data_IF_419094061701
#
_entry.id   IF_419094061701
#
_cell.length_a   1.000
_cell.length_b   1.000
_cell.length_c   1.000
_cell.angle_alpha   90.00
_cell.angle_beta   90.00
_cell.angle_gamma   90.00
#
_symmetry.space_group_name_H-M   'P 1'
#
loop_
_entity.id
_entity.type
_entity.pdbx_description
1 polymer ?
#
# COMPACT_ATOMS: atom_id res chain seq x y z
N UNK A 1 0.89 14.01 -8.43
CA UNK A 1 0.24 14.51 -7.08
C UNK A 1 0.30 13.38 -5.97
N UNK A 2 0.87 14.13 -5.14
CA UNK A 2 0.81 13.05 -3.90
C UNK A 2 -0.56 13.87 -2.69
N UNK A 3 -1.09 12.81 -1.32
CA UNK A 3 -2.16 12.92 -0.55
C UNK A 3 -0.89 12.83 0.24
N UNK A 4 -0.44 13.62 1.33
CA UNK A 4 0.47 13.44 2.31
C UNK A 4 -0.59 13.55 3.60
N UNK A 5 0.18 13.56 4.94
CA UNK A 5 -0.91 14.29 6.25
C UNK A 5 0.01 15.16 6.82
N UNK A 6 -0.20 15.91 7.80
CA UNK A 6 0.35 16.72 8.53
C UNK A 6 1.43 16.56 8.99
N UNK A 7 1.57 15.32 9.49
CA UNK A 7 2.46 14.20 9.81
C UNK A 7 3.92 14.14 8.53
N UNK A 8 3.79 13.87 7.74
CA UNK A 8 4.41 13.81 6.42
C UNK A 8 4.69 15.01 5.22
N UNK A 9 4.27 15.48 5.09
CA UNK A 9 4.30 16.68 4.53
C UNK A 9 5.67 17.32 4.00
N UNK A 10 6.17 17.53 5.31
CA UNK A 10 7.03 18.74 5.25
C UNK A 10 8.34 17.79 5.16
N UNK A 11 8.34 16.32 5.49
CA UNK A 11 9.96 15.47 4.91
C UNK A 11 9.40 15.29 3.77
N UNK A 12 8.28 14.76 2.76
CA UNK A 12 7.97 14.56 1.68
C UNK A 12 8.12 15.59 0.61
N UNK A 13 7.81 17.01 0.68
CA UNK A 13 8.57 17.82 0.08
C UNK A 13 9.99 18.51 0.03
N UNK A 14 10.38 18.13 1.46
CA UNK A 14 11.94 18.77 1.88
C UNK A 14 12.56 17.13 0.67
N UNK A 15 12.34 15.65 0.80
CA UNK A 15 13.20 15.15 -0.10
C UNK A 15 12.74 15.32 -1.82
N UNK A 16 11.60 16.21 -2.15
CA UNK A 16 11.18 16.14 -3.73
C UNK A 16 11.44 17.50 -3.92
N UNK A 17 12.33 18.20 -2.99
CA UNK A 17 12.82 19.82 -3.80
C UNK A 17 14.01 19.51 -4.46
N UNK A 18 14.50 18.32 -3.98
CA UNK A 18 15.96 17.90 -5.10
C UNK A 18 15.84 17.43 -6.55
N UNK A 19 14.26 17.19 -6.68
CA UNK A 19 14.22 16.86 -8.57
C UNK A 19 13.15 17.82 -9.17
N UNK A 20 14.21 18.27 -10.01
CA UNK A 20 13.31 19.64 -10.99
C UNK A 20 12.15 19.36 -11.36
N UNK A 21 11.65 19.56 -12.37
CA UNK A 21 10.09 19.50 -12.80
C UNK A 21 9.33 19.08 -12.58
N UNK A 22 9.04 18.47 -11.20
CA UNK A 22 8.01 17.51 -10.34
C UNK A 22 6.69 18.52 -10.70
N UNK A 23 6.75 19.82 -10.48
CA UNK A 23 5.26 20.72 -9.82
C UNK A 23 4.69 20.84 -11.62
N UNK A 24 3.61 20.81 -11.93
CA UNK A 24 3.41 21.21 -13.01
C UNK A 24 2.25 22.35 -12.85
N UNK A 25 2.23 23.39 -13.94
CA UNK A 25 1.11 23.82 -13.39
C UNK A 25 -0.51 23.95 -13.77
N UNK A 26 -1.21 24.43 -12.49
CA UNK A 26 -2.33 23.69 -12.85
C UNK A 26 -2.56 22.36 -11.65
N UNK A 27 -1.96 22.35 -11.55
CA UNK A 27 -1.51 20.74 -10.77
C UNK A 27 -0.74 20.75 -9.39
N UNK A 28 -1.49 20.89 -8.58
CA UNK A 28 -0.76 21.03 -6.99
C UNK A 28 -0.02 19.82 -7.19
N UNK A 29 1.42 19.72 -6.31
CA UNK A 29 1.97 18.43 -6.22
C UNK A 29 2.05 17.72 -5.15
N UNK A 30 0.69 18.39 -3.90
CA UNK A 30 0.78 17.65 -3.05
C UNK A 30 -0.82 18.19 -2.10
N UNK A 31 -1.81 17.60 -1.50
CA UNK A 31 -2.29 18.17 -1.05
C UNK A 31 -2.56 17.06 0.52
N UNK A 32 -3.63 17.81 1.52
CA UNK A 32 -2.91 16.96 2.55
C UNK A 32 -4.54 16.69 2.67
N UNK A 33 -4.08 14.84 3.78
CA UNK A 33 -5.43 14.57 4.61
C UNK A 33 -5.88 15.37 5.38
N UNK A 34 -7.41 15.73 5.93
CA UNK A 34 -7.95 16.15 6.97
C UNK A 34 -6.75 15.66 8.44
N UNK A 35 -7.58 16.34 9.65
CA UNK A 35 -6.62 15.87 10.84
C UNK A 35 -8.22 15.64 11.64
N UNK A 36 -7.99 14.46 12.54
CA UNK A 36 -9.04 13.90 13.31
C UNK A 36 -7.67 13.92 15.00
N UNK A 37 -9.39 13.58 15.85
CA UNK A 37 -8.73 13.22 17.59
C UNK A 37 -8.61 11.84 17.20
N UNK A 38 -8.22 11.26 17.89
CA UNK A 38 -7.64 9.82 18.19
C UNK A 38 -8.79 9.91 19.55
N UNK A 39 -9.53 8.62 20.09
CA UNK A 39 -10.42 8.78 20.88
C UNK A 39 -9.65 7.55 21.75
N UNK A 40 -10.34 7.75 23.20
CA UNK A 40 -9.66 7.05 24.17
C UNK A 40 -10.30 5.52 23.89
N UNK A 41 -9.77 4.48 24.05
CA UNK A 41 -10.37 2.89 23.67
C UNK A 41 -11.42 2.74 25.03
N UNK A 42 -11.37 3.35 26.29
CA UNK A 42 -12.18 3.26 27.47
C UNK A 42 -13.78 3.61 27.50
N UNK A 43 -13.51 5.12 26.71
CA UNK A 43 -14.86 5.79 26.95
C UNK A 43 -15.11 6.54 25.61
N UNK A 44 -14.37 6.15 24.47
CA UNK A 44 -14.57 7.28 23.22
C UNK A 44 -14.78 8.36 23.23
N UNK A 45 -13.86 9.10 24.51
CA UNK A 45 -13.65 10.61 24.14
C UNK A 45 -12.43 11.08 23.82
N UNK A 46 -12.20 12.30 23.08
CA UNK A 46 -10.97 12.80 22.88
C UNK A 46 -9.85 12.21 23.25
N UNK A 47 -8.82 11.65 23.01
CA UNK A 47 -7.39 11.43 23.71
C UNK A 47 -7.13 12.91 24.04
N UNK A 48 -6.26 13.16 25.26
CA UNK A 48 -5.29 14.09 25.93
C UNK A 48 -3.98 13.59 26.19
N UNK A 49 -2.77 14.79 25.15
CA UNK A 49 -1.52 13.64 25.95
C UNK A 49 -0.86 14.77 26.28
N UNK A 50 -0.52 15.53 26.95
CA UNK A 50 0.30 17.05 27.55
C UNK A 50 1.65 17.18 27.09
N UNK A 51 1.84 15.44 27.36
CA UNK A 51 3.23 15.84 27.28
C UNK A 51 3.75 15.49 25.81
N UNK A 52 3.07 15.50 24.64
CA UNK A 52 3.07 16.08 23.14
C UNK A 52 1.91 15.91 22.53
N UNK A 53 1.46 17.20 22.65
CA UNK A 53 -0.42 17.38 21.89
C UNK A 53 -0.30 16.82 20.44
N UNK A 54 0.85 16.36 19.93
CA UNK A 54 1.07 16.48 18.51
C UNK A 54 0.29 14.91 18.05
N UNK A 55 0.35 13.68 18.71
CA UNK A 55 0.27 12.19 19.30
C UNK A 55 -1.13 12.19 20.09
N UNK A 56 -2.05 13.13 20.18
CA UNK A 56 -3.50 13.75 20.51
C UNK A 56 -4.09 13.07 18.76
N UNK A 57 -3.45 13.63 17.25
CA UNK A 57 -4.40 13.62 16.36
C UNK A 57 -3.61 12.64 15.32
N UNK A 58 -4.37 11.68 14.42
CA UNK A 58 -4.04 11.35 13.53
C UNK A 58 -4.74 11.89 11.92
N UNK A 59 -4.62 11.18 11.39
CA UNK A 59 -5.21 11.12 9.56
C UNK A 59 -5.97 10.41 9.83
N UNK A 60 -7.34 10.55 9.05
CA UNK A 60 -8.47 9.82 9.04
C UNK A 60 -8.57 8.54 7.77
N UNK A 61 -7.57 8.33 7.92
CA UNK A 61 -7.03 7.38 6.74
C UNK A 61 -7.11 7.82 5.10
N UNK A 62 -6.76 6.60 3.90
CA UNK A 62 -6.96 6.79 2.87
C UNK A 62 -8.01 6.93 2.29
N UNK A 63 -9.55 6.82 3.00
CA UNK A 63 -10.59 6.97 2.38
C UNK A 63 -10.52 8.76 2.16
N UNK A 64 -9.47 9.48 3.26
CA UNK A 64 -9.63 11.11 3.29
C UNK A 64 -9.58 11.68 1.99
N UNK A 65 -8.96 10.40 1.04
CA UNK A 65 -8.55 10.96 -0.31
C UNK A 65 -9.89 12.01 -0.63
N UNK A 66 -10.80 11.71 -0.90
CA UNK A 66 -12.26 12.32 -1.22
C UNK A 66 -12.78 13.67 -0.84
N UNK A 67 -12.94 13.40 0.59
CA UNK A 67 -13.33 14.82 1.47
C UNK A 67 -11.94 15.90 1.38
N UNK A 68 -10.60 15.70 1.07
CA UNK A 68 -9.55 16.17 1.26
C UNK A 68 -9.29 17.17 -0.33
N UNK A 69 -9.31 16.06 -1.32
CA UNK A 69 -9.56 16.50 -2.50
C UNK A 69 -11.35 17.73 -2.87
N UNK A 70 -11.73 18.07 -2.16
CA UNK A 70 -13.06 18.71 -1.93
C UNK A 70 -12.42 19.79 -0.97
N UNK A 71 -12.54 19.22 -0.07
CA UNK A 71 -12.05 20.55 1.08
C UNK A 71 -10.90 21.27 0.65
N UNK A 72 -9.83 21.31 0.07
CA UNK A 72 -9.12 21.93 -0.38
C UNK A 72 -8.89 22.51 -1.55
N UNK A 73 -10.09 22.25 -1.82
CA UNK A 73 -10.50 23.04 -3.57
C UNK A 73 -9.91 22.45 -4.70
N UNK A 74 -9.15 21.52 -4.35
CA UNK A 74 -8.11 20.73 -5.52
C UNK A 74 -9.12 20.31 -7.10
N UNK A 75 -10.18 19.25 -6.11
CA UNK A 75 -11.62 19.18 -7.16
C UNK A 75 -11.57 20.49 -8.44
N UNK A 76 -11.66 21.13 -7.70
CA UNK A 76 -12.51 22.32 -8.42
C UNK A 76 -11.21 22.84 -9.30
N UNK A 77 -10.55 23.14 -8.99
CA UNK A 77 -8.83 23.47 -10.01
C UNK A 77 -8.65 22.24 -11.04
N UNK A 78 -8.67 21.18 -10.70
CA UNK A 78 -8.43 19.97 -11.39
C UNK A 78 -9.63 19.98 -12.57
N UNK A 79 -11.22 19.92 -12.15
CA UNK A 79 -12.14 20.05 -13.00
C UNK A 79 -11.75 21.32 -14.19
N UNK A 80 -11.30 22.53 -12.96
CA UNK A 80 -10.98 24.05 -13.87
C UNK A 80 -9.99 23.80 -15.26
N UNK A 81 -9.18 23.15 -14.77
CA UNK A 81 -7.97 22.56 -15.59
C UNK A 81 -8.41 21.69 -16.78
N UNK A 82 -9.41 20.96 -16.98
CA UNK A 82 -10.08 20.21 -17.84
C UNK A 82 -9.82 18.74 -17.44
N UNK A 83 -9.33 18.31 -16.12
CA UNK A 83 -8.91 17.08 -16.09
C UNK A 83 -10.49 16.25 -16.08
N UNK A 84 -10.60 15.03 -16.24
CA UNK A 84 -11.86 14.21 -16.30
C UNK A 84 -11.61 12.97 -15.39
N UNK A 85 -10.26 12.60 -15.30
CA UNK A 85 -10.07 11.36 -14.55
C UNK A 85 -9.00 11.70 -14.24
N UNK A 86 -8.86 10.16 -12.99
CA UNK A 86 -7.85 10.45 -11.74
C UNK A 86 -7.04 8.93 -11.92
N UNK A 87 -6.27 8.44 -11.61
CA UNK A 87 -5.71 7.32 -11.61
C UNK A 87 -4.96 7.60 -10.06
N UNK A 88 -5.56 6.41 -8.88
CA UNK A 88 -5.12 6.56 -7.43
C UNK A 88 -4.05 5.22 -7.24
N UNK A 89 -3.03 5.38 -6.57
CA UNK A 89 -2.50 4.17 -5.84
C UNK A 89 -1.97 4.41 -5.11
N UNK A 90 -1.60 3.68 -3.97
CA UNK A 90 -0.70 3.20 -2.87
C UNK A 90 0.48 3.55 -3.27
N UNK A 91 1.59 4.89 -2.53
CA UNK A 91 2.79 4.80 -3.19
C UNK A 91 3.74 4.09 -2.87
N UNK A 92 3.22 2.92 -1.97
CA UNK A 92 4.19 1.94 -1.66
C UNK A 92 4.04 0.38 -2.65
N UNK A 93 3.51 0.70 -3.17
CA UNK A 93 3.23 -0.19 -5.24
C UNK A 93 3.56 0.50 -5.90
N UNK A 94 4.82 -0.36 -6.24
CA UNK A 94 5.47 -0.03 -7.89
C UNK A 94 5.12 -0.61 -8.81
N UNK A 95 4.32 -1.26 -8.87
CA UNK A 95 3.41 -1.74 -9.78
C UNK A 95 2.56 -1.03 -10.33
N UNK A 96 1.50 -0.43 -9.41
CA UNK A 96 0.84 0.48 -9.85
C UNK A 96 1.70 2.22 -11.04
N UNK A 97 1.69 1.29 -12.22
CA UNK A 97 1.53 2.50 -13.30
C UNK A 97 0.22 2.92 -13.66
N UNK A 98 0.13 4.72 -14.47
CA UNK A 98 -0.58 5.18 -15.38
C UNK A 98 -0.64 3.86 -16.47
N UNK A 99 -1.64 3.53 -16.80
CA UNK A 99 -1.63 2.73 -18.21
C UNK A 99 -2.27 3.28 -19.18
N UNK A 100 -2.37 3.51 -20.03
CA UNK A 100 -3.13 4.31 -21.33
C UNK A 100 -4.19 3.46 -21.78
N UNK A 101 -4.18 2.31 -21.86
CA UNK A 101 -5.03 1.01 -22.24
C UNK A 101 -6.19 1.33 -21.22
N UNK A 102 -5.75 1.22 -19.80
CA UNK A 102 -6.72 1.12 -18.76
C UNK A 102 -7.76 1.99 -18.64
N UNK A 103 -6.64 3.35 -18.91
CA UNK A 103 -7.55 4.76 -19.10
C UNK A 103 -8.43 4.50 -20.05
N UNK A 104 -7.93 4.40 -21.60
CA UNK A 104 -9.06 4.39 -22.65
C UNK A 104 -9.82 3.33 -22.64
N UNK A 105 -10.21 2.23 -21.85
CA UNK A 105 -11.20 1.20 -21.09
C UNK A 105 -12.03 2.01 -20.50
N UNK A 106 -11.45 2.88 -18.83
CA UNK A 106 -12.38 3.16 -18.25
C UNK A 106 -13.27 4.63 -18.70
N UNK A 107 -12.14 5.14 -19.67
CA UNK A 107 -12.78 6.47 -20.12
C UNK A 107 -14.53 5.31 -21.58
N UNK A 108 -14.03 4.81 -22.25
CA UNK A 108 -15.06 4.07 -23.08
C UNK A 108 -16.11 3.50 -22.07
N UNK A 109 -15.78 3.06 -21.04
CA UNK A 109 -16.69 2.57 -20.22
C UNK A 109 -18.06 3.88 -19.81
N UNK A 110 -17.79 4.69 -19.52
CA UNK A 110 -18.54 6.11 -19.54
C UNK A 110 -18.70 5.77 -17.46
N UNK A 111 -18.15 4.78 -16.90
CA UNK A 111 -17.76 4.37 -15.67
C UNK A 111 -17.74 5.59 -14.63
N UNK A 112 -18.42 5.83 -13.42
CA UNK A 112 -17.79 7.01 -12.70
C UNK A 112 -16.54 6.88 -11.52
N UNK A 113 -16.54 5.26 -11.66
CA UNK A 113 -15.59 4.49 -10.59
C UNK A 113 -15.08 3.15 -11.22
N UNK A 114 -14.02 2.53 -11.25
CA UNK A 114 -13.44 1.46 -11.33
C UNK A 114 -12.52 1.12 -10.38
N UNK A 115 -11.89 -0.27 -10.01
CA UNK A 115 -11.49 -0.88 -9.06
C UNK A 115 -10.65 -1.80 -9.88
N UNK A 116 -9.34 -2.15 -9.71
CA UNK A 116 -7.60 -3.04 -10.07
C UNK A 116 -8.23 -3.68 -9.41
N UNK A 117 -7.99 -5.27 -9.50
CA UNK A 117 -8.60 -6.35 -8.86
C UNK A 117 -7.74 -7.21 -9.27
N UNK A 118 -6.65 -8.02 -8.15
CA UNK A 118 -5.86 -9.18 -9.13
C UNK A 118 -6.37 -10.52 -8.84
N UNK A 119 -6.10 -11.89 -9.02
CA UNK A 119 -6.66 -12.96 -8.66
C UNK A 119 -5.97 -13.03 -7.01
N UNK A 120 -6.89 -13.32 -6.47
CA UNK A 120 -6.73 -13.62 -5.03
C UNK A 120 -6.49 -15.09 -4.50
N UNK A 121 -5.22 -14.93 -4.03
CA UNK A 121 -4.24 -16.55 -3.83
C UNK A 121 -4.38 -16.52 -2.27
N UNK A 122 -3.72 -17.85 -1.56
CA UNK A 122 -3.43 -17.89 -0.37
C UNK A 122 -2.84 -17.13 0.75
N UNK A 123 -1.95 -16.13 0.17
CA UNK A 123 -1.54 -15.49 0.51
C UNK A 123 -2.28 -13.79 1.04
N UNK A 124 -3.42 -13.86 0.32
CA UNK A 124 -4.00 -12.88 0.27
C UNK A 124 -5.61 -13.12 1.19
N UNK A 125 -5.77 -13.90 1.84
CA UNK A 125 -6.48 -14.46 2.98
C UNK A 125 -7.36 -13.62 4.01
N UNK A 126 -6.54 -12.66 4.42
CA UNK A 126 -6.69 -11.24 5.15
C UNK A 126 -6.46 -10.12 4.25
N UNK A 127 -6.56 -9.88 3.26
CA UNK A 127 -6.70 -8.75 2.48
C UNK A 127 -8.20 -8.39 2.24
N UNK A 128 -8.46 -7.19 1.76
CA UNK A 128 -10.04 -6.72 1.18
C UNK A 128 -10.25 -7.43 0.50
N UNK A 129 -11.56 -7.54 -0.55
CA UNK A 129 -11.92 -8.56 -1.72
C UNK A 129 -12.70 -7.21 -1.97
N UNK A 130 -13.45 -7.96 -3.58
CA UNK A 130 -14.68 -7.33 -3.92
C UNK A 130 -15.47 -8.62 -3.83
N UNK A 131 -16.99 -8.06 -3.63
CA UNK A 131 -18.20 -8.81 -3.68
C UNK A 131 -19.12 -7.94 -4.09
N UNK A 132 -20.49 -8.77 -4.84
CA UNK A 132 -21.38 -7.76 -5.18
C UNK A 132 -22.62 -8.39 -3.62
N UNK A 133 -23.25 -6.89 -3.43
CA UNK A 133 -23.91 -6.62 -2.35
C UNK A 133 -25.59 -7.44 -2.67
N UNK A 134 -25.95 -8.19 -1.98
CA UNK A 134 -27.28 -8.79 -2.20
C UNK A 134 -28.09 -7.94 -1.99
N UNK A 135 -28.02 -6.60 -1.18
CA UNK A 135 -29.44 -5.17 -0.88
C UNK A 135 -29.51 -4.79 -2.33
N UNK A 136 -28.84 -4.24 -2.69
CA UNK A 136 -28.39 -3.27 -4.11
C UNK A 136 -27.96 -4.13 -5.61
N UNK A 137 -27.41 -4.97 -5.43
CA UNK A 137 -26.60 -5.72 -6.88
C UNK A 137 -25.45 -5.03 -7.28
N UNK A 138 -24.44 -3.74 -6.16
CA UNK A 138 -23.99 -3.05 -6.59
C UNK A 138 -22.75 -3.71 -6.07
N UNK A 139 -21.57 -3.38 -6.38
CA UNK A 139 -19.80 -4.41 -6.01
C UNK A 139 -20.02 -3.24 -4.44
N UNK A 140 -18.88 -4.10 -3.91
CA UNK A 140 -18.32 -3.61 -2.62
C UNK A 140 -17.26 -3.94 -2.13
N UNK A 141 -16.67 -3.29 -1.34
CA UNK A 141 -15.59 -3.72 -1.25
C UNK A 141 -15.84 -4.36 0.74
N UNK A 142 -15.32 -5.79 0.68
CA UNK A 142 -15.17 -6.43 2.05
C UNK A 142 -13.91 -6.36 2.88
N UNK A 143 -13.23 -5.15 3.72
CA UNK A 143 -12.16 -5.52 4.17
C UNK A 143 -12.20 -6.12 6.13
N UNK A 144 -10.63 -7.03 6.19
CA UNK A 144 -10.93 -7.68 7.56
C UNK A 144 -10.84 -7.07 8.56
N UNK A 145 -10.62 -6.14 8.61
CA UNK A 145 -11.04 -4.86 9.70
C UNK A 145 -12.63 -4.63 9.88
N UNK A 146 -13.01 -5.25 9.16
CA UNK A 146 -14.96 -4.77 9.50
C UNK A 146 -15.72 -5.74 9.46
N UNK A 147 -14.62 -7.60 9.21
CA UNK A 147 -15.42 -8.42 9.11
C UNK A 147 -15.50 -9.30 10.76
N UNK A 148 -17.09 -9.22 10.86
CA UNK A 148 -17.22 -10.37 12.27
C UNK A 148 -16.33 -11.74 12.02
N UNK A 149 -16.04 -11.54 13.33
CA UNK A 149 -15.48 -13.09 14.35
C UNK A 149 -15.62 -14.29 13.41
N UNK A 150 -17.40 -14.50 13.11
CA UNK A 150 -18.00 -15.04 13.20
C UNK A 150 -17.81 -15.75 11.56
N UNK A 151 -17.82 -14.72 10.67
CA UNK A 151 -17.37 -14.85 9.17
C UNK A 151 -16.37 -15.17 8.41
N UNK A 152 -14.72 -14.85 9.39
CA UNK A 152 -13.63 -15.01 9.14
C UNK A 152 -13.38 -16.03 8.56
N UNK A 153 -13.94 -17.32 8.32
CA UNK A 153 -14.05 -18.29 7.61
C UNK A 153 -14.23 -17.97 6.23
N UNK A 154 -15.38 -17.72 5.79
CA UNK A 154 -16.20 -17.29 5.11
C UNK A 154 -15.27 -16.04 4.43
N UNK A 155 -15.29 -15.19 4.79
CA UNK A 155 -13.93 -14.14 4.17
C UNK A 155 -12.95 -14.46 3.77
N UNK A 156 -12.22 -15.11 4.63
CA UNK A 156 -11.07 -16.05 3.99
C UNK A 156 -10.86 -16.86 2.29
N UNK A 157 -12.54 -17.58 2.12
CA UNK A 157 -12.47 -18.58 1.51
C UNK A 157 -11.93 -17.89 -0.02
N UNK A 158 -11.24 -17.71 -0.67
CA UNK A 158 -10.65 -17.24 -1.65
C UNK A 158 -11.44 -18.25 -3.30
N UNK A 159 -11.72 -19.26 -2.84
CA UNK A 159 -12.01 -20.24 -3.99
C UNK A 159 -13.44 -19.30 -4.68
N UNK A 160 -14.43 -18.70 -3.67
CA UNK A 160 -15.53 -17.86 -3.53
C UNK A 160 -15.16 -16.35 -3.69
N UNK A 161 -14.56 -15.86 -3.41
CA UNK A 161 -13.96 -14.24 -3.32
C UNK A 161 -12.79 -14.34 -3.56
N UNK A 162 -12.93 -14.45 -5.09
CA UNK A 162 -11.85 -14.64 -6.42
C UNK A 162 -10.94 -12.86 -6.41
N UNK A 163 -11.07 -11.70 -6.02
CA UNK A 163 -10.79 -10.79 -6.72
C UNK A 163 -9.94 -9.89 -5.62
N UNK A 164 -8.66 -9.42 -4.93
CA UNK A 164 -8.44 -8.92 -4.16
C UNK A 164 -8.35 -7.63 -4.64
N UNK A 165 -8.19 -6.63 -3.48
CA UNK A 165 -8.04 -5.26 -4.12
C UNK A 165 -7.05 -4.67 -3.90
N UNK A 166 -6.30 -4.49 -5.30
CA UNK A 166 -5.03 -3.67 -5.61
C UNK A 166 -5.09 -2.23 -4.74
N UNK A 167 -5.86 -1.57 -4.34
CA UNK A 167 -6.29 -0.22 -4.21
C UNK A 167 -5.63 0.91 -5.36
N UNK A 168 -5.63 -0.15 -6.48
CA UNK A 168 -5.15 1.03 -7.51
C UNK A 168 -6.47 1.49 -8.29
N UNK A 169 -7.26 2.42 -8.51
CA UNK A 169 -8.65 3.06 -8.82
C UNK A 169 -8.57 4.19 -9.48
N UNK A 170 -9.52 3.96 -10.42
CA UNK A 170 -9.83 4.65 -11.41
C UNK A 170 -10.85 5.59 -11.09
N UNK A 171 -11.14 6.96 -11.36
CA UNK A 171 -12.10 7.72 -10.57
C UNK A 171 -12.27 9.08 -11.56
N UNK A 172 -13.96 9.08 -12.00
CA UNK A 172 -14.17 10.13 -13.40
C UNK A 172 -14.72 11.47 -12.38
N UNK A 173 -13.50 12.29 -11.99
CA UNK A 173 -13.91 13.96 -11.51
C UNK A 173 -15.41 14.59 -11.78
N UNK A 174 -15.48 14.78 -12.60
CA UNK A 174 -17.31 15.17 -12.79
C UNK A 174 -18.43 13.86 -11.62
N UNK A 175 -18.06 13.00 -11.99
CA UNK A 175 -18.99 11.95 -11.69
C UNK A 175 -18.69 11.99 -9.75
N UNK A 176 -17.25 12.42 -9.58
CA UNK A 176 -16.89 12.48 -7.97
C UNK A 176 -17.42 13.32 -7.57
N UNK A 177 -17.71 14.52 -8.09
CA UNK A 177 -18.73 16.08 -7.87
C UNK A 177 -19.80 15.92 -7.81
N UNK A 178 -20.63 14.87 -8.84
CA UNK A 178 -22.09 14.84 -8.31
C UNK A 178 -22.22 14.13 -7.13
N UNK A 179 -21.69 12.71 -6.50
CA UNK A 179 -21.34 11.30 -5.97
C UNK A 179 -21.46 13.02 -4.60
N UNK A 180 -20.54 13.50 -4.41
CA UNK A 180 -20.46 14.45 -3.44
C UNK A 180 -21.67 15.48 -3.12
N UNK A 181 -22.17 15.90 -4.09
CA UNK A 181 -23.28 16.71 -4.20
C UNK A 181 -24.16 16.06 -3.69
N UNK A 182 -24.78 14.48 -4.18
CA UNK A 182 -25.61 13.66 -3.38
C UNK A 182 -25.80 13.56 -2.15
N UNK A 183 -24.64 12.96 -1.94
CA UNK A 183 -23.99 12.91 -0.02
C UNK A 183 -24.28 13.96 0.47
N UNK A 184 -24.36 15.36 0.20
CA UNK A 184 -24.34 16.39 1.20
C UNK A 184 -22.86 16.46 1.42
N UNK A 185 -22.20 16.59 0.59
CA UNK A 185 -20.58 16.90 1.12
C UNK A 185 -19.30 15.80 2.01
N UNK A 186 -20.63 14.37 1.92
CA UNK A 186 -19.63 13.18 3.01
C UNK A 186 -20.39 11.97 2.31
N UNK A 187 -19.40 11.38 1.66
CA UNK A 187 -19.67 9.73 1.36
C UNK A 187 -19.48 8.53 2.15
N UNK A 188 -20.36 8.14 2.38
CA UNK A 188 -20.95 6.94 3.55
C UNK A 188 -19.80 6.00 3.42
N UNK A 189 -18.61 6.23 3.71
CA UNK A 189 -17.95 4.82 3.91
C UNK A 189 -17.70 4.76 4.73
N UNK A 190 -17.53 2.91 4.90
CA UNK A 190 -17.53 2.32 6.49
C UNK A 190 -16.34 2.61 7.14
N UNK A 191 -16.29 2.81 8.52
CA UNK A 191 -15.65 3.35 9.72
C UNK A 191 -14.27 2.03 9.74
N UNK A 192 -13.51 2.04 9.92
CA UNK A 192 -12.62 1.09 10.24
C UNK A 192 -11.90 1.87 12.33
N UNK A 193 -12.09 0.72 12.79
CA UNK A 193 -11.42 1.16 14.40
C UNK A 193 -9.78 0.45 14.24
N UNK A 194 -8.63 1.16 14.53
CA UNK A 194 -7.65 1.19 14.40
C UNK A 194 -7.32 0.81 15.83
N UNK A 195 -7.01 0.24 16.56
CA UNK A 195 -6.38 0.14 17.96
C UNK A 195 -4.84 0.11 18.22
N UNK A 196 -4.57 1.21 18.72
CA UNK A 196 -3.34 1.91 18.77
C UNK A 196 -2.95 2.37 20.23
N UNK A 197 -1.47 3.18 20.46
CA UNK A 197 -1.57 4.05 21.84
C UNK A 197 -0.95 5.18 21.37
N UNK A 198 -1.78 6.45 22.25
CA UNK A 198 -1.83 7.64 21.88
C UNK A 198 -0.52 8.02 21.52
N UNK A 199 1.13 7.80 22.05
CA UNK A 199 2.23 7.72 21.89
C UNK A 199 3.14 6.34 21.11
N UNK A 200 2.91 6.37 19.58
CA UNK A 200 3.46 5.37 19.01
C UNK A 200 4.61 4.33 19.34
N UNK A 201 5.65 5.80 20.19
CA UNK A 201 7.07 4.71 21.10
C UNK A 201 6.94 4.39 22.26
N UNK A 202 5.66 5.29 22.75
CA UNK A 202 5.48 4.52 24.49
C UNK A 202 4.34 3.82 24.24
N UNK A 203 5.06 2.15 24.25
CA UNK A 203 4.10 0.89 24.54
C UNK A 203 2.61 0.77 25.76
N UNK A 204 3.23 1.50 26.92
CA UNK A 204 2.60 1.59 27.65
C UNK A 204 1.46 3.31 28.07
N UNK A 205 1.28 4.26 26.99
CA UNK A 205 0.61 5.34 26.92
C UNK A 205 -0.95 4.55 26.52
N UNK A 206 -1.70 5.30 26.87
CA UNK A 206 -3.22 5.10 26.39
C UNK A 206 -3.77 4.51 25.24
N UNK A 207 -4.32 4.08 25.82
CA UNK A 207 -5.05 2.77 24.15
C UNK A 207 -6.00 3.57 23.66
N UNK A 208 -5.97 3.64 22.52
CA UNK A 208 -6.84 4.72 21.75
C UNK A 208 -6.86 4.20 20.65
N UNK A 209 -8.19 4.62 19.93
CA UNK A 209 -8.65 4.00 18.82
C UNK A 209 -8.53 5.50 17.67
N UNK A 210 -7.60 5.02 16.79
CA UNK A 210 -7.91 6.03 14.99
C UNK A 210 -9.03 5.66 14.12
N UNK A 211 -9.71 6.39 14.01
CA UNK A 211 -10.96 6.18 13.21
C UNK A 211 -10.94 6.31 11.66
N UNK A 212 -10.69 5.71 10.91
CA UNK A 212 -10.10 5.24 9.70
C UNK A 212 -11.04 4.90 8.63
N UNK A 213 -11.11 5.39 7.25
CA UNK A 213 -11.88 5.00 6.25
C UNK A 213 -10.57 4.93 4.84
N UNK A 214 -11.17 3.57 4.05
CA UNK A 214 -10.68 2.95 3.40
C UNK A 214 -11.21 3.88 1.27
N UNK A 215 -10.18 4.09 0.68
CA UNK A 215 -10.27 4.67 -0.42
C UNK A 215 -11.46 3.80 -1.59
N UNK A 216 -10.81 2.17 -1.14
CA UNK A 216 -11.88 1.42 -2.16
C UNK A 216 -13.00 1.45 -1.92
N UNK A 217 -13.27 1.79 -0.27
CA UNK A 217 -14.72 1.48 -0.02
C UNK A 217 -16.00 2.31 -1.02
N UNK A 218 -14.99 3.50 -1.25
CA UNK A 218 -16.21 4.22 -2.54
C UNK A 218 -17.16 3.57 -3.53
N UNK A 219 -16.17 2.57 -3.80
CA UNK A 219 -16.65 1.71 -5.12
C UNK A 219 -18.35 1.67 -4.56
N UNK A 220 -18.86 1.34 -3.35
CA UNK A 220 -20.03 1.10 -3.04
C UNK A 220 -20.94 2.85 -2.74
N UNK A 221 -20.53 3.99 -3.15
CA UNK A 221 -20.87 5.07 -3.49
C UNK A 221 -21.43 5.37 -4.85
N UNK A 222 -20.96 4.65 -5.98
CA UNK A 222 -21.38 4.90 -7.51
C UNK A 222 -21.71 4.09 -7.80
N UNK A 223 -22.93 4.07 -8.29
CA UNK A 223 -23.84 3.43 -9.12
C UNK A 223 -22.91 2.81 -10.77
N UNK A 224 -23.00 2.03 -10.95
CA UNK A 224 -22.30 1.41 -12.27
C UNK A 224 -20.68 1.55 -12.17
N UNK A 225 -20.34 1.37 -10.87
CA UNK A 225 -18.81 1.09 -10.70
C UNK A 225 -18.56 0.11 -11.49
N UNK A 226 -17.35 -0.13 -12.12
CA UNK A 226 -17.11 -1.10 -11.93
C UNK A 226 -15.43 -2.08 -11.66
N UNK A 227 -15.17 -3.17 -12.16
CA UNK A 227 -13.94 -3.88 -11.40
C UNK A 227 -13.16 -4.52 -13.04
N UNK A 228 -11.66 -4.37 -13.14
CA UNK A 228 -11.31 -4.51 -14.01
C UNK A 228 -10.31 -5.94 -13.08
N UNK A 229 -10.11 -6.99 -13.95
CA UNK A 229 -8.82 -7.93 -13.27
C UNK A 229 -7.64 -7.72 -14.47
N UNK A 230 -6.25 -7.50 -13.25
CA UNK A 230 -5.12 -6.85 -13.78
C UNK A 230 -4.24 -7.80 -13.28
N UNK A 231 -3.12 -8.30 -14.03
CA UNK A 231 -2.00 -8.80 -14.05
C UNK A 231 -1.24 -8.21 -12.44
N UNK A 232 -0.97 -9.27 -11.69
CA UNK A 232 -0.24 -9.61 -10.50
C UNK A 232 1.03 -8.76 -10.70
N UNK A 233 1.75 -8.30 -11.91
CA UNK A 233 2.67 -7.42 -11.99
C UNK A 233 2.34 -6.01 -11.87
N UNK A 234 0.87 -5.25 -11.62
CA UNK A 234 0.78 -4.48 -10.84
C UNK A 234 0.45 -4.19 -9.73
N UNK A 235 0.65 -5.01 -9.01
CA UNK A 235 0.50 -4.90 -7.30
C UNK A 235 2.19 -5.77 -6.47
N UNK A 236 2.92 -4.56 -6.81
CA UNK A 236 4.12 -4.98 -6.24
C UNK A 236 4.55 -3.94 -5.31
N UNK A 237 3.80 -4.17 -3.86
CA UNK A 237 3.83 -3.19 -2.71
C UNK A 237 5.08 -3.71 -1.86
N UNK A 238 6.43 -2.64 -1.42
CA UNK A 238 7.08 -2.45 -1.07
C UNK A 238 6.85 -2.04 0.83
N UNK A 239 6.55 -2.96 1.93
CA UNK A 239 5.87 -2.68 3.06
C UNK A 239 7.04 -2.71 4.01
N UNK A 240 8.27 -3.67 3.77
CA UNK A 240 9.32 -4.06 4.44
C UNK A 240 10.67 -4.22 4.03
N UNK A 241 11.33 -4.38 4.51
CA UNK A 241 12.70 -4.47 4.11
C UNK A 241 12.91 -6.03 3.19
N UNK A 242 12.16 -6.39 3.80
CA UNK A 242 11.97 -8.38 2.90
C UNK A 242 11.03 -7.91 1.10
N UNK A 243 10.62 -6.82 1.21
CA UNK A 243 10.24 -6.58 -0.04
C UNK A 243 10.96 -5.74 -0.63
N UNK A 244 11.42 -5.10 -0.10
CA UNK A 244 12.80 -4.17 -0.22
C UNK A 244 14.13 -4.91 -1.10
N UNK A 245 14.56 -5.96 -0.31
CA UNK A 245 15.79 -6.29 -0.35
C UNK A 245 15.05 -7.72 -1.79
N UNK A 246 14.16 -8.21 -2.07
CA UNK A 246 13.86 -8.99 -2.73
C UNK A 246 13.28 -7.73 -4.25
N UNK A 247 12.69 -7.00 -4.18
CA UNK A 247 13.17 -5.55 -5.21
C UNK A 247 14.08 -5.32 -5.85
N UNK A 248 15.19 -4.43 -4.95
CA UNK A 248 16.65 -4.35 -4.98
C UNK A 248 17.53 -5.21 -5.55
N UNK A 249 17.28 -6.72 -6.02
CA UNK A 249 17.91 -7.62 -6.50
C UNK A 249 17.66 -7.84 -8.16
N UNK A 250 18.56 -9.02 -8.64
CA UNK A 250 18.37 -8.77 -9.98
C UNK A 250 17.57 -9.32 -10.26
N UNK A 251 16.53 -9.62 -9.29
CA UNK A 251 14.77 -10.60 -9.91
C UNK A 251 13.86 -9.62 -10.40
N UNK A 252 14.22 -8.41 -10.24
CA UNK A 252 13.69 -7.19 -11.34
C UNK A 252 14.61 -6.33 -11.79
N UNK A 253 14.26 -5.79 -12.70
CA UNK A 253 14.75 -4.54 -13.41
C UNK A 253 14.12 -3.29 -13.68
N UNK A 254 14.27 -2.50 -13.87
CA UNK A 254 14.54 -0.99 -14.64
C UNK A 254 13.88 -0.94 -16.00
N UNK A 255 12.71 -1.11 -16.15
CA UNK A 255 12.51 -0.43 -17.60
C UNK A 255 12.64 0.68 -18.37
N UNK A 256 12.88 0.83 -19.80
CA UNK A 256 13.35 2.28 -20.24
C UNK A 256 12.38 3.46 -20.17
N UNK A 257 11.23 3.18 -19.44
CA UNK A 257 9.83 3.98 -19.53
C UNK A 257 9.87 4.17 -17.52
N UNK A 258 11.09 3.81 -17.29
CA UNK A 258 11.60 3.98 -15.72
C UNK A 258 10.55 3.28 -14.50
N UNK A 259 9.47 2.02 -15.09
CA UNK A 259 8.89 1.23 -14.45
C UNK A 259 9.68 0.21 -13.68
N UNK A 260 9.57 -0.61 -12.16
CA UNK A 260 9.87 -1.55 -11.71
C UNK A 260 9.27 -2.80 -12.18
N UNK A 261 9.80 -3.43 -12.53
CA UNK A 261 9.12 -4.60 -12.93
C UNK A 261 10.07 -5.94 -12.86
N UNK A 262 8.97 -6.93 -12.47
CA UNK A 262 9.88 -8.55 -12.46
C UNK A 262 10.42 -8.91 -13.61
N UNK A 263 11.41 -9.62 -14.08
CA UNK A 263 11.66 -10.31 -14.70
C UNK A 263 11.09 -11.03 -15.41
N UNK A 264 11.19 -11.29 -16.71
CA UNK A 264 10.40 -11.77 -17.36
C UNK A 264 10.50 -13.59 -17.18
N UNK A 265 12.04 -14.15 -17.10
CA UNK A 265 12.32 -15.35 -16.29
C UNK A 265 12.35 -16.00 -15.11
N UNK A 266 10.95 -15.27 -14.36
CA UNK A 266 10.82 -15.21 -13.40
C UNK A 266 8.71 -15.90 -13.50
N UNK A 267 8.61 -15.75 -14.83
CA UNK A 267 7.68 -15.90 -15.10
C UNK A 267 6.33 -15.26 -13.95
N UNK A 268 6.56 -14.58 -13.91
CA UNK A 268 4.88 -13.33 -12.70
C UNK A 268 5.50 -13.93 -11.27
N UNK A 269 6.18 -14.99 -11.07
CA UNK A 269 6.22 -14.84 -9.66
C UNK A 269 7.66 -14.10 -8.79
N UNK A 270 7.22 -13.79 -7.73
CA UNK A 270 8.22 -13.24 -6.97
C UNK A 270 9.33 -13.90 -5.99
N UNK A 271 10.33 -13.63 -5.94
CA UNK A 271 10.80 -14.17 -4.92
C UNK A 271 10.19 -13.97 -3.25
N UNK A 272 10.24 -15.00 -2.27
CA UNK A 272 9.75 -14.75 -1.06
C UNK A 272 11.27 -14.80 -0.43
N UNK A 273 11.46 -13.56 0.34
CA UNK A 273 12.22 -12.65 1.06
C UNK A 273 11.30 -12.51 2.83
N UNK A 274 12.04 -13.72 3.86
CA UNK A 274 11.50 -13.41 4.99
C UNK A 274 13.27 -13.07 5.72
N UNK A 275 13.47 -12.09 6.54
CA UNK A 275 14.79 -11.56 7.18
C UNK A 275 14.54 -11.40 8.60
N UNK A 276 15.81 -12.08 9.35
CA UNK A 276 15.43 -11.55 11.09
C UNK A 276 14.98 -10.08 11.32
N UNK A 277 14.26 -9.91 12.45
CA UNK A 277 14.04 -8.64 13.07
C UNK A 277 15.29 -7.95 12.96
N UNK A 278 16.46 -8.22 13.19
CA UNK A 278 18.07 -7.44 12.86
C UNK A 278 17.65 -6.33 12.16
N UNK A 279 16.78 -6.63 10.60
CA UNK A 279 17.03 -5.98 9.08
C UNK A 279 15.77 -5.45 9.46
N UNK A 280 15.40 -4.83 10.38
CA UNK A 280 13.34 -4.21 10.10
C UNK A 280 13.79 -3.09 9.61
N UNK A 281 14.95 -2.06 10.07
CA UNK A 281 15.17 -1.16 9.55
C UNK A 281 15.65 -1.06 8.22
N UNK A 282 15.68 0.08 7.01
CA UNK A 282 16.69 0.50 5.81
C UNK A 282 17.68 0.13 6.32
N UNK A 283 18.79 1.05 7.10
CA UNK A 283 20.29 1.40 7.24
C UNK A 283 20.52 -0.36 8.26
N UNK A 284 19.56 -1.28 9.17
CA UNK A 284 20.21 -2.10 9.08
C UNK A 284 20.02 -3.32 8.18
N UNK A 285 19.10 -3.01 7.32
CA UNK A 285 18.98 -3.97 5.92
C UNK A 285 20.57 -3.65 4.86
N UNK A 286 20.45 -2.70 4.61
CA UNK A 286 22.12 -2.09 4.20
C UNK A 286 23.03 -2.42 5.12
N UNK A 287 23.44 -2.54 6.24
CA UNK A 287 23.93 -3.56 7.03
C UNK A 287 24.10 -5.22 6.36
N UNK A 288 23.21 -5.66 6.19
CA UNK A 288 23.33 -6.93 5.89
C UNK A 288 23.84 -7.07 4.40
N UNK A 289 23.74 -5.92 3.41
CA UNK A 289 24.27 -6.08 1.94
C UNK A 289 25.11 -4.97 1.82
N UNK A 290 26.39 -5.08 2.39
CA UNK A 290 27.14 -3.58 2.38
C UNK A 290 27.67 -3.43 1.13
N UNK A 291 27.59 -4.85 0.26
CA UNK A 291 28.66 -4.29 -1.10
C UNK A 291 27.74 -4.92 -2.59
N UNK A 292 26.26 -4.41 -1.95
CA UNK A 292 24.50 -4.40 -2.56
C UNK A 292 23.84 -6.22 -2.57
N UNK A 293 22.87 -5.85 -3.06
CA UNK A 293 21.80 -7.19 -3.14
C UNK A 293 22.39 -8.32 -3.81
N UNK A 294 22.11 -9.79 -3.08
CA UNK A 294 22.57 -11.14 -3.71
C UNK A 294 21.72 -10.73 -5.08
N UNK A 295 21.96 -12.24 -5.67
CA UNK A 295 21.21 -12.39 -6.78
C UNK A 295 20.21 -13.44 -6.44
N UNK A 296 18.88 -12.78 -6.86
CA UNK A 296 17.61 -13.48 -6.45
C UNK A 296 17.00 -14.55 -7.71
N UNK A 297 17.30 -14.17 -8.64
CA UNK A 297 16.83 -14.68 -9.92
C UNK A 297 16.59 -15.82 -9.37
N UNK A 298 17.20 -16.90 -9.68
CA UNK A 298 16.75 -17.91 -9.74
C UNK A 298 16.23 -18.44 -7.62
N UNK A 299 15.83 -17.44 -7.02
CA UNK A 299 14.99 -18.34 -5.95
C UNK A 299 13.85 -17.91 -5.83
N UNK A 300 13.52 -19.14 -5.04
CA UNK A 300 11.99 -18.88 -4.72
C UNK A 300 11.76 -18.32 -3.44
N UNK A 301 12.28 -19.04 -2.57
CA UNK A 301 12.42 -18.44 -1.21
C UNK A 301 13.64 -18.30 0.07
N UNK A 302 14.27 -17.39 0.03
CA UNK A 302 14.96 -16.59 1.21
C UNK A 302 15.01 -16.63 2.72
N UNK A 303 15.05 -17.22 3.34
CA UNK A 303 14.84 -16.83 4.99
C UNK A 303 16.09 -17.00 5.38
N UNK A 304 16.66 -15.45 6.43
CA UNK A 304 17.90 -15.20 6.94
C UNK A 304 16.82 -15.30 8.13
N UNK A 305 18.20 -15.68 9.18
CA UNK A 305 17.78 -15.63 10.84
C UNK A 305 19.31 -15.50 11.27
N UNK A 306 19.29 -14.97 12.31
CA UNK A 306 20.18 -14.11 12.77
C UNK A 306 21.25 -13.15 12.29
N UNK A 307 22.33 -12.19 12.68
CA UNK A 307 22.86 -11.37 12.42
C UNK A 307 23.87 -11.99 11.70
N UNK A 308 24.21 -11.16 10.09
CA UNK A 308 24.98 -11.43 9.32
C UNK A 308 25.03 -10.47 8.15
N UNK A 309 26.45 -10.02 7.40
CA UNK A 309 26.83 -9.71 5.87
C UNK A 309 26.69 -10.72 5.10
N UNK A 310 26.69 -9.86 3.48
CA UNK A 310 26.42 -10.69 2.56
C UNK A 310 27.59 -10.44 1.72
N UNK A 311 28.67 -11.18 1.35
CA UNK A 311 29.70 -10.62 0.56
C UNK A 311 29.02 -10.51 -0.52
N UNK A 312 29.72 -9.80 -1.90
CA UNK A 312 29.62 -9.54 -2.93
C UNK A 312 29.51 -10.83 -3.98
N UNK A 313 28.62 -10.98 -4.74
CA UNK A 313 28.63 -12.03 -5.71
C UNK A 313 28.14 -13.70 -4.97
N UNK A 314 27.42 -12.90 -3.70
CA UNK A 314 26.23 -14.40 -3.38
C UNK A 314 24.91 -14.45 -3.91
N UNK A 315 24.33 -15.86 -4.31
CA UNK A 315 23.84 -16.22 -5.05
C UNK A 315 22.91 -17.02 -4.95
N UNK A 316 21.31 -16.77 -4.44
CA UNK A 316 20.47 -17.98 -3.92
C UNK A 316 19.62 -18.91 -5.03
N UNK A 317 19.55 -19.89 -4.94
CA UNK A 317 18.38 -20.63 -5.51
C UNK A 317 17.46 -21.48 -5.20
N UNK A 318 16.34 -22.08 -5.72
CA UNK A 318 15.38 -22.39 -5.22
C UNK A 318 14.72 -21.81 -3.53
N UNK A 319 14.32 -22.70 -2.83
CA UNK A 319 14.66 -22.37 -1.37
C UNK A 319 15.79 -22.23 -0.28
N UNK A 320 16.22 -21.40 -0.06
CA UNK A 320 17.11 -21.25 0.62
C UNK A 320 16.99 -20.85 1.89
N UNK A 321 17.53 -21.12 3.00
CA UNK A 321 17.69 -21.08 4.84
C UNK A 321 18.79 -20.84 5.04
N UNK A 322 19.36 -19.43 5.56
CA UNK A 322 21.07 -19.19 5.96
C UNK A 322 20.59 -18.59 7.68
N UNK A 323 21.38 -19.20 8.57
CA UNK A 323 21.17 -19.51 10.06
C UNK A 323 22.51 -19.15 10.86
N UNK A 324 22.69 -18.34 11.50
CA UNK A 324 23.60 -17.73 12.26
C UNK A 324 23.22 -17.61 13.84
N UNK A 325 23.30 -19.07 14.29
CA UNK A 325 22.44 -19.02 15.48
C UNK A 325 23.86 -18.35 16.57
N UNK A 326 24.88 -17.81 16.72
CA UNK A 326 26.04 -16.95 17.25
C UNK A 326 24.88 -15.45 17.33
N UNK A 327 25.38 -14.93 18.48
CA UNK A 327 25.07 -13.44 18.93
C UNK A 327 25.94 -12.48 17.97
N UNK A 328 27.25 -13.18 17.56
CA UNK A 328 28.05 -12.16 16.28
C UNK A 328 27.57 -12.07 14.82
N UNK A 329 28.38 -10.98 14.44
CA UNK A 329 27.98 -10.84 12.82
C UNK A 329 28.99 -11.53 12.07
N UNK A 330 28.02 -12.33 11.33
CA UNK A 330 29.38 -13.62 10.45
C UNK A 330 29.18 -13.34 9.22
N UNK A 331 29.91 -13.55 7.98
CA UNK A 331 29.44 -12.75 6.57
C UNK A 331 29.91 -14.46 5.95
N UNK A 332 28.20 -14.25 5.29
CA UNK A 332 28.27 -15.55 4.18
C UNK A 332 28.97 -14.89 2.86
N UNK A 333 29.94 -15.92 2.59
CA UNK A 333 30.88 -15.68 1.40
C UNK A 333 30.51 -15.86 0.31
N UNK A 334 30.95 -15.10 -0.85
CA UNK A 334 30.57 -14.96 -1.90
C UNK A 334 30.40 -16.91 -2.33
N UNK A 335 29.32 -17.02 -3.28
CA UNK A 335 29.08 -18.35 -4.08
C UNK A 335 27.62 -18.92 -4.22
N UNK A 336 27.12 -19.99 -4.76
CA UNK A 336 25.88 -20.38 -4.79
C UNK A 336 25.22 -21.11 -3.62
N UNK A 337 24.04 -20.56 -3.21
CA UNK A 337 23.38 -21.03 -2.05
C UNK A 337 22.09 -21.71 -2.48
N UNK A 338 21.71 -22.98 -1.74
CA UNK A 338 20.36 -23.88 -1.79
C UNK A 338 20.22 -25.06 -0.47
N UNK A 339 18.98 -25.07 -0.48
CA UNK A 339 18.61 -25.62 1.02
C UNK A 339 19.12 -24.82 2.32
N UNK A 340 19.39 -25.78 3.42
CA UNK A 340 19.78 -25.18 4.59
C UNK A 340 21.68 -25.13 4.38
N UNK A 341 21.60 -23.56 5.06
CA UNK A 341 23.38 -22.92 5.41
C UNK A 341 23.67 -22.54 6.51
N UNK A 342 24.32 -23.23 7.31
CA UNK A 342 24.80 -22.34 8.72
C UNK A 342 26.04 -22.15 8.75
N UNK A 343 26.10 -21.05 9.14
CA UNK A 343 27.34 -20.09 9.77
C UNK A 343 27.44 -20.33 11.23
#
# INVERSE_FOLDING_TARGET
MLMNSFATSADTLSYLSKYEGLAKEGVPLEFCQNKAPKVTAADLTPASWPAKPDCEWCPPGHGDLYPALVGSGTLDKLLAAGFKYMFVSNSDNLGATMDVKLLTWFAATGAPFAMECAARTDADKKGGHLATSNATGGLLLREAAQCPDEDEKAFQDVSKYKFFNTNNLWVNLPALKATFDKFNGILPLPVIKNGKTVDPRDKASTKVLQLETAMGSAIECFEGAKAILIPRTRFAPVKTTNDMLALASDAYEVTPDSRMVLKESRGGVPPNVKLDGAYKFVDQLMSLIPNGPPSLIGCDKLTIEGKMTLAAGVVFKGTCKVVNASDEVKELKAGEYTGDVAL
#
